data_IF_406690109963
#
_entry.id   IF_406690109963
#
_cell.length_a   1.000
_cell.length_b   1.000
_cell.length_c   1.000
_cell.angle_alpha   90.00
_cell.angle_beta   90.00
_cell.angle_gamma   90.00
#
_symmetry.space_group_name_H-M   'P 1'
#
loop_
_entity.id
_entity.type
_entity.pdbx_description
1 polymer ?
#
# COMPACT_ATOMS: atom_id res chain seq x y z
N UNK A 1 -3.08 -16.47 6.63
CA UNK A 1 -1.49 -16.29 6.64
C UNK A 1 -1.70 -15.20 4.99
N UNK A 2 -0.46 -14.24 5.08
CA UNK A 2 -0.41 -13.32 3.57
C UNK A 2 -0.17 -13.97 2.23
N UNK A 3 0.03 -15.33 2.72
CA UNK A 3 0.17 -16.27 1.15
C UNK A 3 -1.06 -16.96 0.85
N UNK A 4 -1.64 -17.37 1.73
CA UNK A 4 -3.17 -17.97 1.32
C UNK A 4 -4.21 -16.61 1.12
N UNK A 5 -3.99 -15.01 2.05
CA UNK A 5 -4.64 -13.91 1.56
C UNK A 5 -4.25 -13.44 -0.22
N UNK A 6 -3.02 -13.97 -0.66
CA UNK A 6 -2.73 -13.43 -1.66
C UNK A 6 -3.32 -14.26 -3.12
N UNK A 7 -3.17 -15.72 -2.36
CA UNK A 7 -3.53 -16.81 -3.41
C UNK A 7 -5.60 -16.91 -3.34
N UNK A 8 -6.12 -17.09 -2.25
CA UNK A 8 -7.52 -16.13 -2.18
C UNK A 8 -7.76 -14.70 -3.55
N UNK A 9 -7.11 -14.09 -2.93
CA UNK A 9 -7.64 -12.73 -4.10
C UNK A 9 -6.87 -13.18 -5.39
N UNK A 10 -5.98 -13.96 -6.05
CA UNK A 10 -5.86 -14.10 -7.15
C UNK A 10 -7.09 -14.56 -8.25
N UNK A 11 -7.89 -15.34 -7.67
CA UNK A 11 -9.16 -15.54 -8.56
C UNK A 11 -9.99 -14.34 -8.98
N UNK A 12 -9.89 -13.73 -8.15
CA UNK A 12 -10.26 -11.81 -9.27
C UNK A 12 -9.70 -11.41 -9.84
N UNK A 13 -8.19 -11.55 -10.16
CA UNK A 13 -7.52 -11.46 -11.12
C UNK A 13 -7.53 -12.21 -12.46
N UNK A 14 -7.81 -14.04 -12.48
CA UNK A 14 -7.93 -14.83 -13.03
C UNK A 14 -8.88 -15.32 -13.54
N UNK A 15 -9.87 -14.51 -13.60
CA UNK A 15 -11.60 -15.56 -13.95
C UNK A 15 -12.05 -16.22 -12.95
N UNK A 16 -11.14 -16.42 -12.18
CA UNK A 16 -11.62 -17.39 -10.72
C UNK A 16 -11.09 -18.89 -10.67
N UNK A 17 -10.07 -19.14 -11.53
CA UNK A 17 -8.86 -20.16 -11.08
C UNK A 17 -8.34 -19.89 -9.95
N UNK A 18 -8.13 -20.86 -8.85
CA UNK A 18 -7.17 -21.11 -8.12
C UNK A 18 -6.11 -21.88 -8.47
N UNK A 19 -4.94 -21.47 -8.08
CA UNK A 19 -3.66 -21.98 -7.94
C UNK A 19 -2.94 -22.12 -6.82
N UNK A 20 -2.51 -22.99 -6.52
CA UNK A 20 -1.35 -23.55 -5.01
C UNK A 20 -0.39 -22.69 -4.91
N UNK A 21 0.10 -21.87 -3.72
CA UNK A 21 0.81 -21.49 -4.02
C UNK A 21 1.83 -22.19 -4.10
N UNK A 22 3.32 -21.76 -4.56
CA UNK A 22 4.66 -22.87 -5.07
C UNK A 22 5.77 -21.43 -4.73
N UNK A 23 6.96 -22.14 -4.30
CA UNK A 23 7.95 -21.39 -4.65
C UNK A 23 9.03 -21.85 -5.44
N UNK A 24 8.69 -23.09 -5.97
CA UNK A 24 9.18 -23.54 -7.41
C UNK A 24 8.49 -24.44 -8.04
N UNK A 25 8.77 -24.29 -9.83
CA UNK A 25 7.79 -24.39 -10.94
C UNK A 25 8.10 -25.17 -11.56
N UNK A 26 9.91 -26.20 -11.31
CA UNK A 26 10.59 -27.27 -12.17
C UNK A 26 11.87 -27.65 -11.06
N UNK A 27 12.12 -29.05 -10.86
CA UNK A 27 12.85 -29.45 -9.71
C UNK A 27 13.51 -30.93 -11.34
N UNK A 28 15.31 -30.35 -11.33
CA UNK A 28 16.09 -31.81 -12.02
C UNK A 28 17.14 -32.15 -11.34
N UNK A 29 17.40 -33.46 -11.61
CA UNK A 29 18.29 -34.04 -11.57
C UNK A 29 19.71 -33.62 -11.97
N UNK A 30 20.84 -33.68 -11.53
CA UNK A 30 22.02 -33.43 -11.76
C UNK A 30 22.63 -34.32 -13.66
N UNK A 31 21.69 -35.47 -14.22
CA UNK A 31 21.61 -35.20 -15.36
C UNK A 31 20.92 -35.00 -16.45
N UNK A 32 19.94 -33.82 -15.87
CA UNK A 32 18.85 -33.44 -16.71
C UNK A 32 17.52 -33.70 -16.73
N UNK A 33 17.19 -34.84 -16.07
CA UNK A 33 15.95 -35.76 -16.00
C UNK A 33 15.13 -34.74 -15.20
N UNK A 34 14.16 -34.03 -15.60
CA UNK A 34 12.72 -33.70 -14.83
C UNK A 34 12.12 -34.67 -13.64
N UNK A 35 11.96 -34.20 -12.55
CA UNK A 35 11.72 -35.13 -11.42
C UNK A 35 10.28 -34.57 -11.16
N UNK A 36 9.79 -32.50 -11.07
CA UNK A 36 9.06 -32.50 -11.14
C UNK A 36 8.62 -31.43 -12.08
N UNK A 37 7.73 -31.08 -12.56
CA UNK A 37 7.03 -29.97 -13.35
C UNK A 37 5.91 -29.56 -12.54
N UNK A 38 5.58 -28.18 -12.82
CA UNK A 38 4.73 -27.30 -12.38
C UNK A 38 3.52 -27.76 -13.21
N UNK A 39 2.01 -28.02 -12.73
CA UNK A 39 1.09 -27.70 -13.52
C UNK A 39 0.09 -26.83 -13.48
N UNK A 40 0.42 -25.98 -14.42
CA UNK A 40 -0.46 -24.72 -14.84
C UNK A 40 -1.92 -24.49 -14.82
N UNK A 41 -2.34 -25.69 -14.98
CA UNK A 41 -4.01 -25.67 -15.47
C UNK A 41 -5.23 -25.47 -14.35
N UNK A 42 -4.46 -25.19 -12.48
CA UNK A 42 -5.36 -25.06 -11.52
C UNK A 42 -6.81 -25.62 -11.69
N UNK A 43 -7.27 -24.79 -10.02
CA UNK A 43 -8.56 -25.26 -9.90
C UNK A 43 -9.88 -24.04 -10.63
N UNK A 44 -10.89 -24.21 -11.36
CA UNK A 44 -11.73 -23.12 -11.32
C UNK A 44 -13.00 -23.18 -10.32
N UNK A 45 -12.77 -22.24 -9.14
CA UNK A 45 -13.57 -22.62 -8.22
C UNK A 45 -14.41 -21.40 -8.11
N UNK A 46 -14.84 -20.21 -8.35
CA UNK A 46 -15.45 -19.36 -8.34
C UNK A 46 -15.77 -19.24 -9.86
N UNK A 47 -17.34 -18.62 -10.60
CA UNK A 47 -17.89 -19.11 -12.01
C UNK A 47 -16.97 -17.49 -12.57
N UNK A 48 -16.39 -17.57 -13.50
CA UNK A 48 -16.03 -16.32 -14.43
C UNK A 48 -16.89 -14.81 -14.45
N UNK A 49 -17.82 -15.35 -14.02
CA UNK A 49 -18.85 -13.84 -13.99
C UNK A 49 -18.71 -13.20 -12.50
N UNK A 50 -18.63 -13.91 -11.30
CA UNK A 50 -18.63 -13.48 -10.28
C UNK A 50 -17.01 -13.39 -9.99
N UNK A 51 -15.83 -13.54 -10.44
CA UNK A 51 -15.07 -12.94 -10.48
C UNK A 51 -14.92 -12.08 -11.02
N UNK A 52 -15.15 -11.35 -12.68
CA UNK A 52 -15.11 -10.15 -12.72
C UNK A 52 -15.65 -9.19 -12.39
N UNK A 53 -17.38 -9.89 -11.56
CA UNK A 53 -18.00 -8.16 -10.46
C UNK A 53 -17.47 -8.34 -9.13
N UNK A 54 -16.57 -9.64 -8.60
CA UNK A 54 -15.80 -8.46 -7.57
C UNK A 54 -14.73 -8.52 -7.91
N UNK A 55 -13.86 -8.07 -9.37
CA UNK A 55 -12.88 -7.46 -9.77
C UNK A 55 -13.12 -5.79 -9.30
N UNK A 56 -14.33 -5.64 -10.47
CA UNK A 56 -14.67 -4.21 -10.62
C UNK A 56 -15.26 -3.26 -9.50
N UNK A 57 -15.58 -4.40 -8.22
CA UNK A 57 -16.11 -4.20 -6.67
C UNK A 57 -14.77 -4.17 -6.40
N UNK A 58 -14.14 -4.19 -5.92
CA UNK A 58 -12.68 -4.30 -5.63
C UNK A 58 -12.10 -3.39 -6.11
N UNK A 59 -11.80 -2.64 -7.43
CA UNK A 59 -11.23 -1.66 -8.19
C UNK A 59 -12.41 -0.19 -7.93
N UNK A 60 -13.03 0.12 -7.35
CA UNK A 60 -14.12 0.90 -6.82
C UNK A 60 -13.42 0.97 -5.35
N UNK A 61 -12.98 -0.02 -4.66
CA UNK A 61 -12.31 0.14 -3.32
C UNK A 61 -11.17 1.69 -3.74
N UNK A 62 -10.48 1.38 -4.57
CA UNK A 62 -9.04 2.40 -5.14
C UNK A 62 -9.53 3.21 -5.64
N UNK A 63 -10.57 3.61 -6.58
CA UNK A 63 -10.62 4.79 -7.36
C UNK A 63 -12.36 5.42 -7.32
N UNK A 64 -12.87 4.83 -6.54
CA UNK A 64 -14.52 4.89 -6.38
C UNK A 64 -14.49 6.17 -5.51
N UNK A 65 -15.10 6.90 -5.36
CA UNK A 65 -15.02 8.76 -4.04
C UNK A 65 -15.10 7.75 -2.91
N UNK A 66 -16.12 7.17 -2.67
CA UNK A 66 -16.07 6.62 -1.14
C UNK A 66 -14.95 5.46 -0.85
N UNK A 67 -13.96 5.10 -1.65
CA UNK A 67 -12.80 3.80 -1.67
C UNK A 67 -11.79 4.18 -0.80
N UNK A 68 -11.42 3.25 0.04
CA UNK A 68 -10.55 3.14 1.01
C UNK A 68 -9.35 2.41 0.74
N UNK A 69 -9.34 2.25 -0.35
CA UNK A 69 -7.81 2.08 -0.78
C UNK A 69 -6.88 2.81 -1.61
N UNK A 70 -7.62 4.30 -1.73
CA UNK A 70 -7.73 5.03 -3.07
C UNK A 70 -5.79 5.51 -2.54
N UNK A 71 -5.15 5.42 -1.48
CA UNK A 71 -3.71 6.02 -1.76
C UNK A 71 -3.06 4.89 -2.27
N UNK A 72 -3.54 3.61 -3.17
CA UNK A 72 -2.93 2.88 -3.83
C UNK A 72 -2.71 3.22 -5.49
N UNK A 73 -3.72 4.09 -6.13
CA UNK A 73 -4.46 4.28 -7.08
C UNK A 73 -3.21 4.58 -8.20
N UNK A 74 -2.34 5.65 -7.13
CA UNK A 74 -1.33 5.73 -8.12
C UNK A 74 0.08 5.35 -8.00
N UNK A 75 -0.32 3.67 -7.67
CA UNK A 75 1.16 3.12 -7.98
C UNK A 75 1.74 2.63 -9.66
N UNK A 76 0.53 2.26 -10.55
CA UNK A 76 1.35 2.85 -12.16
C UNK A 76 0.43 3.79 -12.65
N UNK A 77 0.86 4.21 -13.96
CA UNK A 77 -0.04 5.43 -14.61
C UNK A 77 -0.82 4.77 -15.98
N UNK A 78 0.20 3.30 -16.28
CA UNK A 78 -0.47 2.46 -17.25
C UNK A 78 -1.56 1.39 -17.30
N UNK A 79 -1.90 0.82 -15.81
CA UNK A 79 -2.31 -0.36 -14.84
C UNK A 79 -3.44 0.23 -13.88
N UNK A 80 -4.77 -0.68 -13.97
CA UNK A 80 -5.11 -0.33 -12.94
C UNK A 80 -5.17 -1.73 -11.69
N UNK A 81 -5.29 -1.32 -10.37
CA UNK A 81 -5.47 -2.30 -9.45
C UNK A 81 -6.65 -2.66 -8.75
N UNK A 82 -7.23 -3.73 -8.57
CA UNK A 82 -7.90 -3.98 -7.34
C UNK A 82 -7.65 -4.06 -6.17
N UNK A 83 -8.40 -3.75 -4.75
CA UNK A 83 -8.03 -4.15 -3.66
C UNK A 83 -9.12 -4.23 -2.28
N UNK A 84 -8.82 -5.09 -1.27
CA UNK A 84 -9.38 -4.55 0.08
C UNK A 84 -8.45 -4.07 1.19
N UNK A 85 -8.68 -2.90 2.01
CA UNK A 85 -8.02 -2.85 3.44
C UNK A 85 -9.06 -3.93 4.41
N UNK A 86 -7.85 -4.03 5.40
CA UNK A 86 -8.53 -4.77 6.19
C UNK A 86 -7.82 -3.79 7.76
N UNK A 87 -8.67 -3.73 9.11
CA UNK A 87 -8.26 -3.14 10.17
C UNK A 87 -8.51 -3.86 11.28
N UNK A 88 -7.79 -4.55 12.22
CA UNK A 88 -8.13 -5.15 13.31
C UNK A 88 -9.13 -3.90 13.98
N UNK A 89 -10.09 -4.47 15.00
CA UNK A 89 -10.05 -3.80 16.23
C UNK A 89 -9.03 -3.03 17.13
N UNK A 90 -9.51 -1.99 17.85
CA UNK A 90 -8.10 -0.71 17.84
C UNK A 90 -6.60 -0.77 17.08
N UNK A 91 -6.71 -1.31 15.64
CA UNK A 91 -5.71 -0.68 15.08
C UNK A 91 -4.53 -1.73 15.20
N UNK A 92 -5.10 -2.70 15.79
CA UNK A 92 -3.73 -3.47 15.96
C UNK A 92 -3.10 -4.50 14.87
N UNK A 93 -3.48 -4.77 13.46
CA UNK A 93 -3.13 -4.78 12.07
C UNK A 93 -3.79 -4.35 11.14
N UNK A 94 -3.05 -4.06 10.61
CA UNK A 94 -3.38 -3.05 9.41
C UNK A 94 -2.71 -4.07 7.84
N UNK A 95 -3.74 -4.37 7.43
CA UNK A 95 -3.86 -5.35 6.29
C UNK A 95 -4.47 -4.58 4.76
N UNK A 96 -3.61 -4.73 3.65
CA UNK A 96 -3.94 -4.41 2.64
C UNK A 96 -3.24 -5.83 1.35
N UNK A 97 -4.32 -6.36 0.74
CA UNK A 97 -4.75 -7.21 -0.30
C UNK A 97 -4.78 -6.74 -1.39
N UNK A 98 -4.21 -6.83 -2.69
CA UNK A 98 -4.49 -5.92 -4.18
C UNK A 98 -3.53 -6.47 -4.87
N UNK A 99 -4.10 -6.17 -6.19
CA UNK A 99 -3.45 -7.21 -7.27
C UNK A 99 -4.05 -6.63 -8.72
N UNK A 100 -2.75 -6.73 -9.23
CA UNK A 100 -3.04 -6.21 -11.08
C UNK A 100 -3.50 -7.33 -12.03
N UNK A 101 -3.45 -6.85 -12.94
CA UNK A 101 -3.53 -8.12 -14.04
C UNK A 101 -1.78 -9.31 -14.64
N UNK A 102 -0.88 -8.87 -13.60
CA UNK A 102 -0.11 -10.06 -13.82
C UNK A 102 0.40 -9.99 -12.35
N UNK A 103 0.09 -9.37 -11.12
CA UNK A 103 0.62 -10.00 -9.83
C UNK A 103 -0.93 -9.60 -8.02
N UNK A 104 -0.63 -10.39 -7.66
CA UNK A 104 -1.39 -9.88 -6.18
C UNK A 104 -0.16 -10.02 -5.41
N UNK A 105 -0.27 -9.01 -4.21
CA UNK A 105 -0.07 -8.71 -2.83
C UNK A 105 -0.41 -8.89 -1.93
N UNK A 106 -0.50 -9.53 -0.87
CA UNK A 106 -1.15 -9.64 0.88
C UNK A 106 0.08 -8.84 1.56
N UNK A 107 -0.36 -7.88 1.86
CA UNK A 107 0.80 -7.21 2.94
C UNK A 107 -0.18 -7.03 4.55
N UNK A 108 0.63 -7.39 5.36
CA UNK A 108 0.04 -7.69 7.28
C UNK A 108 1.55 -6.66 7.59
N UNK A 109 0.87 -5.26 8.86
CA UNK A 109 1.83 -5.15 9.49
C UNK A 109 1.15 -4.45 10.67
N UNK A 110 2.04 -5.01 11.33
CA UNK A 110 1.59 -4.95 12.89
C UNK A 110 2.90 -5.69 13.58
N UNK A 111 2.49 -5.93 15.13
CA UNK A 111 3.74 -6.09 16.29
C UNK A 111 3.60 -7.44 16.25
N UNK A 112 4.43 -8.02 16.57
CA UNK A 112 4.59 -9.71 17.13
C UNK A 112 3.67 -9.49 18.64
N UNK A 113 3.86 -8.99 19.50
CA UNK A 113 2.96 -8.60 20.63
C UNK A 113 2.06 -7.56 20.37
N UNK A 114 0.61 -8.29 20.60
CA UNK A 114 -0.42 -7.31 19.83
C UNK A 114 -0.94 -5.49 20.74
N UNK A 115 -0.18 -5.49 19.98
CA UNK A 115 -0.47 -3.86 19.92
C UNK A 115 -0.75 -2.80 19.39
N UNK A 116 -1.23 -1.37 19.44
CA UNK A 116 -1.73 -0.83 18.59
C UNK A 116 -0.66 -0.27 17.58
N UNK A 117 -1.16 -0.10 16.33
CA UNK A 117 -0.09 0.29 14.94
C UNK A 117 -0.34 2.13 14.67
N UNK A 118 0.43 2.66 15.16
CA UNK A 118 0.48 4.12 14.62
C UNK A 118 0.55 4.31 13.09
N UNK A 119 0.30 5.25 12.46
CA UNK A 119 0.29 5.19 11.01
C UNK A 119 -0.45 4.94 10.32
N UNK A 120 -2.15 5.12 9.96
CA UNK A 120 -3.04 4.31 9.18
C UNK A 120 -2.35 4.41 8.14
N UNK A 121 -3.12 2.98 7.20
CA UNK A 121 -2.61 2.65 5.98
C UNK A 121 -0.99 2.13 5.71
N UNK A 122 -0.47 1.98 6.38
CA UNK A 122 1.05 1.47 6.74
C UNK A 122 1.45 0.33 5.67
N UNK A 123 0.40 -0.65 5.57
CA UNK A 123 0.33 -1.88 4.54
C UNK A 123 0.20 -1.22 3.02
N UNK A 124 -0.57 -0.63 2.75
CA UNK A 124 -0.61 -0.12 1.72
C UNK A 124 0.09 0.85 1.12
N UNK A 125 1.44 1.39 1.70
CA UNK A 125 2.53 2.15 1.27
C UNK A 125 3.35 1.38 0.61
N UNK A 126 3.38 -0.46 1.97
CA UNK A 126 4.47 -1.45 1.88
C UNK A 126 3.96 -2.00 0.56
N UNK A 127 2.64 -2.74 -0.10
CA UNK A 127 2.29 -2.84 -1.36
C UNK A 127 2.61 -1.88 -2.47
N UNK A 128 2.30 -0.62 -2.26
CA UNK A 128 2.78 0.58 -3.46
C UNK A 128 4.10 0.73 -3.55
N UNK A 129 4.98 0.48 -2.97
CA UNK A 129 5.96 0.79 -3.08
C UNK A 129 6.59 -0.69 -3.77
N UNK A 130 6.56 -1.70 -3.14
CA UNK A 130 6.64 -3.05 -3.98
C UNK A 130 6.39 -3.00 -5.49
N UNK A 131 5.05 -2.78 -5.60
CA UNK A 131 4.02 -3.11 -7.19
C UNK A 131 4.28 -1.74 -7.82
N UNK A 132 4.76 -0.20 -7.62
CA UNK A 132 5.37 0.64 -8.59
C UNK A 132 6.68 -0.28 -8.81
N UNK A 133 7.79 -0.84 -8.19
CA UNK A 133 8.83 -1.18 -8.76
C UNK A 133 8.71 -2.65 -9.65
N UNK A 134 8.00 -3.70 -9.45
CA UNK A 134 8.20 -4.60 -10.08
C UNK A 134 7.06 -4.36 -11.41
N UNK A 135 6.47 -3.72 -11.61
CA UNK A 135 5.53 -3.02 -12.52
C UNK A 135 6.19 -1.48 -13.42
N UNK A 136 7.42 -1.76 -13.14
CA UNK A 136 8.13 -0.47 -14.32
C UNK A 136 8.52 -1.03 -15.54
N UNK A 137 8.44 -2.14 -16.24
CA UNK A 137 8.98 -1.97 -17.32
C UNK A 137 8.47 -3.36 -17.95
N UNK A 138 6.57 -3.47 -16.99
CA UNK A 138 6.03 -4.42 -17.75
C UNK A 138 4.93 -3.27 -18.54
N UNK A 139 4.35 -4.17 -19.77
CA UNK A 139 3.64 -3.65 -21.02
C UNK A 139 2.40 -3.31 -20.15
N UNK A 140 1.47 -2.98 -20.82
CA UNK A 140 0.30 -2.18 -20.47
C UNK A 140 -0.61 -3.42 -21.00
N UNK A 141 -1.02 -4.03 -19.61
CA UNK A 141 -2.08 -5.12 -19.27
C UNK A 141 -3.79 -4.66 -18.63
N UNK A 142 -4.77 -5.16 -19.13
CA UNK A 142 -5.85 -4.82 -18.61
C UNK A 142 -6.46 -6.42 -17.93
N UNK A 143 -7.64 -5.63 -17.14
CA UNK A 143 -8.32 -7.29 -16.62
C UNK A 143 -9.12 -7.81 -17.70
N UNK A 144 -9.25 -9.17 -17.88
CA UNK A 144 -10.40 -10.10 -18.64
C UNK A 144 -11.74 -9.84 -18.84
N UNK A 145 -12.62 -9.04 -18.42
CA UNK A 145 -14.04 -9.27 -18.55
C UNK A 145 -14.75 -10.23 -18.78
N UNK A 146 -15.75 -11.35 -18.21
CA UNK A 146 -16.24 -12.39 -18.75
C UNK A 146 -17.19 -12.11 -19.69
N UNK A 147 -17.24 -12.55 -20.48
CA UNK A 147 -17.90 -12.58 -21.64
C UNK A 147 -19.62 -12.75 -21.05
N UNK A 148 -19.77 -13.25 -19.62
CA UNK A 148 -21.08 -13.31 -19.03
C UNK A 148 -21.31 -11.85 -18.53
N UNK A 149 -21.00 -11.13 -18.40
CA UNK A 149 -21.14 -9.60 -17.42
C UNK A 149 -21.69 -8.11 -18.55
N UNK A 150 -22.40 -7.93 -17.91
CA UNK A 150 -22.69 -6.54 -18.72
C UNK A 150 -22.84 -5.13 -17.49
N UNK A 151 -22.38 -4.14 -17.75
CA UNK A 151 -22.34 -2.79 -17.27
C UNK A 151 -23.72 -1.93 -17.09
N UNK A 152 -24.09 -1.59 -16.10
CA UNK A 152 -25.78 -0.66 -16.20
C UNK A 152 -25.38 -0.17 -15.26
N UNK A 153 -25.36 1.22 -15.96
CA UNK A 153 -25.23 2.41 -14.93
C UNK A 153 -23.54 2.40 -14.02
N UNK A 154 -23.85 2.29 -12.88
CA UNK A 154 -22.85 2.09 -11.75
C UNK A 154 -22.52 1.05 -12.01
N UNK A 155 -23.15 -0.42 -11.96
CA UNK A 155 -23.37 -1.81 -11.84
C UNK A 155 -23.01 -2.56 -12.74
N UNK A 156 -22.26 -4.04 -12.21
CA UNK A 156 -21.88 -4.80 -13.08
C UNK A 156 -22.72 -6.12 -12.88
N UNK A 157 -23.67 -6.59 -13.69
CA UNK A 157 -24.38 -7.55 -13.87
C UNK A 157 -24.18 -8.98 -14.81
N UNK A 158 -24.42 -10.25 -14.55
CA UNK A 158 -24.60 -11.00 -15.02
C UNK A 158 -25.85 -11.45 -15.94
N UNK A 159 -25.42 -11.57 -17.31
CA UNK A 159 -26.10 -11.52 -18.28
C UNK A 159 -27.41 -12.64 -17.85
N UNK A 160 -28.59 -12.60 -18.66
CA UNK A 160 -29.85 -13.17 -18.53
C UNK A 160 -30.50 -13.74 -16.95
N UNK A 161 -29.90 -12.55 -15.98
CA UNK A 161 -29.94 -12.55 -14.89
C UNK A 161 -31.51 -11.34 -14.65
N UNK A 162 -32.64 -11.43 -14.41
CA UNK A 162 -33.69 -10.58 -14.20
C UNK A 162 -33.27 -9.83 -12.75
N UNK A 163 -33.04 -8.95 -12.85
CA UNK A 163 -32.03 -7.94 -12.02
C UNK A 163 -33.19 -7.11 -11.69
N UNK A 164 -34.20 -7.66 -10.19
CA UNK A 164 -35.11 -6.38 -9.46
C UNK A 164 -34.09 -6.02 -8.68
N UNK A 165 -33.69 -4.71 -9.26
CA UNK A 165 -33.27 -3.70 -8.50
C UNK A 165 -32.85 -2.96 -6.97
N UNK A 166 -32.31 -4.09 -6.13
CA UNK A 166 -32.05 -3.91 -4.75
C UNK A 166 -32.02 -1.93 -4.20
N UNK A 167 -32.91 -1.94 -3.92
CA UNK A 167 -32.54 -0.52 -3.58
C UNK A 167 -32.10 -0.80 -1.85
N UNK A 168 -31.06 -0.51 -1.80
CA UNK A 168 -30.36 -0.53 -0.34
C UNK A 168 -30.76 1.38 0.21
N UNK A 169 -31.31 1.25 0.95
CA UNK A 169 -31.64 2.24 1.80
C UNK A 169 -30.57 1.87 3.12
N UNK A 170 -29.81 2.67 3.46
CA UNK A 170 -28.97 2.86 4.39
C UNK A 170 -29.32 3.37 5.43
N UNK A 171 -29.36 2.28 6.74
CA UNK A 171 -30.15 2.90 7.70
C UNK A 171 -29.33 4.11 8.45
N UNK A 172 -30.04 5.02 8.69
CA UNK A 172 -29.62 6.64 9.22
C UNK A 172 -29.01 6.03 10.70
N UNK A 173 -27.87 6.13 10.78
CA UNK A 173 -27.33 5.74 12.39
C UNK A 173 -27.34 7.46 13.61
N UNK A 174 -28.26 7.66 14.14
CA UNK A 174 -28.45 9.05 14.28
C UNK A 174 -28.48 8.77 16.12
N UNK A 175 -27.52 8.39 16.41
CA UNK A 175 -26.33 9.17 17.58
C UNK A 175 -25.48 9.80 17.35
N UNK A 176 -25.55 10.94 18.20
CA UNK A 176 -24.19 11.79 18.38
C UNK A 176 -23.53 11.44 19.91
N UNK A 177 -21.93 10.90 19.44
CA UNK A 177 -21.31 10.89 20.45
C UNK A 177 -20.51 12.07 20.85
N UNK A 178 -20.63 12.42 22.06
CA UNK A 178 -20.64 13.33 22.38
C UNK A 178 -19.69 13.51 23.99
N UNK A 179 -17.91 13.84 24.04
CA UNK A 179 -17.47 13.82 25.02
C UNK A 179 -16.42 14.73 24.89
N UNK A 180 -16.21 15.93 25.22
CA UNK A 180 -15.27 17.25 24.97
C UNK A 180 -15.44 18.00 26.09
N UNK A 181 -14.67 17.18 27.37
CA UNK A 181 -14.39 17.66 28.64
C UNK A 181 -12.75 18.73 28.40
N UNK A 182 -12.92 19.93 27.72
CA UNK A 182 -12.08 20.49 27.78
C UNK A 182 -11.97 21.83 29.01
N UNK A 183 -11.14 21.43 30.43
CA UNK A 183 -11.29 21.90 31.52
C UNK A 183 -10.62 23.42 31.47
N UNK A 184 -11.04 24.37 31.62
CA UNK A 184 -10.32 25.69 31.53
C UNK A 184 -10.65 26.73 33.10
N UNK A 185 -9.82 26.80 34.17
CA UNK A 185 -10.58 27.54 35.17
C UNK A 185 -9.27 28.93 35.17
N UNK A 186 -10.33 30.03 35.16
CA UNK A 186 -9.56 31.06 35.51
C UNK A 186 -10.47 32.85 35.57
N UNK A 187 -10.73 32.81 36.66
CA UNK A 187 -11.11 33.96 37.42
C UNK A 187 -10.41 34.36 38.82
N UNK A 188 -10.00 35.07 38.89
CA UNK A 188 -9.55 35.84 40.31
C UNK A 188 -10.71 36.59 41.01
N UNK A 189 -10.44 36.44 42.33
CA UNK A 189 -10.60 37.59 43.22
C UNK A 189 -10.53 37.98 44.53
N UNK A 190 -10.38 38.66 45.10
CA UNK A 190 -9.22 39.31 46.02
C UNK A 190 -9.68 39.63 47.42
N UNK A 191 -9.03 39.43 48.55
CA UNK A 191 -8.82 40.65 49.61
C UNK A 191 -7.75 40.00 50.89
N UNK A 192 -7.05 40.65 51.21
CA UNK A 192 -7.27 40.92 52.72
C UNK A 192 -6.72 40.05 53.65
N UNK A 193 -5.89 39.85 54.87
CA UNK A 193 -5.05 40.96 55.36
C UNK A 193 -3.77 40.37 56.49
N UNK A 194 -2.27 41.18 56.20
CA UNK A 194 -1.60 41.72 57.63
C UNK A 194 -0.98 40.65 58.47
N UNK A 195 0.16 41.10 58.65
CA UNK A 195 1.41 40.69 59.57
C UNK A 195 2.42 39.43 59.71
N UNK A 196 3.70 39.72 59.11
CA UNK A 196 4.77 39.17 59.36
C UNK A 196 5.13 38.55 60.64
N UNK A 197 6.31 37.46 60.36
CA UNK A 197 7.82 37.35 61.49
C UNK A 197 8.63 36.37 60.63
N UNK A 198 10.08 36.55 61.24
CA UNK A 198 11.04 36.00 60.54
C UNK A 198 12.02 36.03 62.27
N UNK A 199 13.06 34.99 62.47
CA UNK A 199 14.28 34.43 61.71
C UNK A 199 14.08 32.75 62.14
N UNK A 200 15.39 32.28 61.59
CA UNK A 200 16.40 32.17 61.14
C UNK A 200 17.21 30.92 60.61
N UNK A 201 18.27 31.43 60.24
CA UNK A 201 19.10 30.33 59.76
C UNK A 201 19.16 28.99 60.27
N UNK A 202 19.91 27.87 58.95
CA UNK A 202 21.02 27.60 59.33
C UNK A 202 21.73 26.88 57.83
N UNK A 203 22.80 26.77 57.23
CA UNK A 203 23.11 26.20 56.16
C UNK A 203 24.08 25.45 56.34
N UNK A 204 24.47 24.05 55.30
CA UNK A 204 24.26 24.46 53.66
C UNK A 204 24.43 23.09 53.33
N UNK A 205 24.62 22.52 51.92
CA UNK A 205 25.35 22.48 51.08
C UNK A 205 25.36 21.58 49.94
N UNK A 206 25.63 21.75 48.90
CA UNK A 206 26.25 22.92 48.15
C UNK A 206 25.75 22.44 46.32
N UNK A 207 25.97 23.31 45.39
CA UNK A 207 26.85 22.83 44.00
C UNK A 207 25.71 21.93 43.15
N UNK A 208 25.53 22.08 42.17
CA UNK A 208 25.58 23.89 41.49
C UNK A 208 24.70 23.42 39.62
N UNK A 209 24.07 24.79 38.83
CA UNK A 209 24.05 25.32 37.90
C UNK A 209 24.31 24.02 36.83
N UNK A 210 23.12 24.13 35.31
CA UNK A 210 22.93 25.55 34.31
C UNK A 210 23.76 25.50 33.93
N UNK A 211 23.63 26.16 32.52
CA UNK A 211 22.61 25.98 31.58
C UNK A 211 22.32 26.89 31.17
N UNK A 212 22.22 27.21 29.49
CA UNK A 212 22.54 27.99 28.57
C UNK A 212 23.29 28.12 27.30
N UNK A 213 23.17 27.88 26.54
CA UNK A 213 21.70 28.73 25.24
C UNK A 213 23.13 30.06 24.27
N UNK A 214 22.06 30.17 23.33
CA UNK A 214 22.39 31.57 22.72
C UNK A 214 23.31 31.43 21.58
N UNK A 215 23.13 32.32 20.61
CA UNK A 215 24.11 32.02 19.54
C UNK A 215 24.61 33.69 18.79
N UNK A 216 25.64 33.80 18.25
CA UNK A 216 25.45 34.69 16.83
C UNK A 216 26.63 34.98 16.05
N UNK A 217 26.33 34.73 14.77
CA UNK A 217 27.39 35.51 13.73
C UNK A 217 28.62 34.46 13.39
N UNK A 218 30.08 35.41 12.34
CA UNK A 218 29.57 35.70 11.05
C UNK A 218 30.63 35.90 10.42
N UNK A 219 30.67 35.65 9.09
CA UNK A 219 31.77 35.65 7.78
C UNK A 219 33.06 35.52 8.32
N UNK A 220 34.06 35.09 7.23
CA UNK A 220 34.14 34.81 5.67
C UNK A 220 34.63 33.81 5.13
N UNK A 221 35.54 33.43 4.74
CA UNK A 221 35.77 33.75 2.96
C UNK A 221 35.88 33.02 1.90
N UNK A 222 35.55 32.78 0.36
CA UNK A 222 36.12 33.22 -0.91
C UNK A 222 37.25 32.44 -1.52
N UNK A 223 36.49 32.20 -2.58
CA UNK A 223 37.68 31.60 -3.79
C UNK A 223 38.67 30.42 -4.09
N UNK A 224 37.66 29.63 -4.27
CA UNK A 224 38.21 29.29 -5.67
C UNK A 224 39.90 28.47 -6.37
N UNK A 225 39.47 27.43 -6.82
CA UNK A 225 39.29 27.17 -8.16
C UNK A 225 38.92 25.94 -9.07
N UNK A 226 38.75 26.12 -10.13
CA UNK A 226 38.52 24.99 -11.16
C UNK A 226 38.72 25.11 -12.45
N UNK A 227 39.48 24.79 -13.56
CA UNK A 227 39.07 23.44 -13.93
C UNK A 227 39.63 22.46 -14.76
N UNK A 228 39.56 21.33 -15.64
CA UNK A 228 39.09 20.96 -16.66
C UNK A 228 40.00 19.55 -16.96
N UNK A 229 39.36 18.13 -17.04
CA UNK A 229 39.31 17.35 -18.45
C UNK A 229 41.08 16.58 -19.38
N UNK A 230 40.51 15.50 -19.38
CA UNK A 230 40.93 14.83 -20.23
C UNK A 230 40.44 13.79 -20.52
N UNK A 231 39.90 13.20 -22.09
CA UNK A 231 39.37 11.90 -22.31
C UNK A 231 40.70 10.93 -23.04
N UNK A 232 40.60 10.03 -23.74
CA UNK A 232 40.78 10.08 -24.81
C UNK A 232 39.41 8.98 -25.52
N UNK A 233 39.39 8.64 -27.18
CA UNK A 233 38.38 7.96 -27.70
C UNK A 233 38.88 7.30 -28.94
N UNK A 234 37.40 7.12 -29.18
CA UNK A 234 36.88 6.26 -30.49
C UNK A 234 37.23 4.98 -31.03
N UNK A 235 36.53 4.08 -31.79
CA UNK A 235 36.83 2.94 -32.89
C UNK A 235 36.18 1.69 -32.36
N UNK A 236 35.58 0.94 -33.16
CA UNK A 236 35.16 1.12 -34.49
C UNK A 236 33.82 0.23 -35.04
N UNK A 237 33.03 0.52 -35.66
CA UNK A 237 31.91 -0.76 -36.50
C UNK A 237 32.86 -1.31 -37.57
N UNK A 238 32.14 -2.19 -38.27
CA UNK A 238 31.54 -2.34 -39.62
C UNK A 238 30.49 -3.68 -39.06
N UNK A 239 29.29 -3.46 -40.18
CA UNK A 239 28.19 -4.08 -40.33
C UNK A 239 28.30 -5.60 -41.37
N UNK A 240 27.70 -6.27 -41.63
CA UNK A 240 27.63 -6.98 -42.54
C UNK A 240 26.13 -7.84 -42.59
N UNK A 241 25.65 -8.09 -43.45
CA UNK A 241 24.16 -8.44 -43.76
C UNK A 241 24.25 -9.42 -44.51
N UNK A 242 23.25 -10.75 -44.77
CA UNK A 242 22.91 -11.88 -45.43
C UNK A 242 21.59 -12.46 -44.61
N UNK A 243 20.39 -12.60 -45.42
CA UNK A 243 19.98 -13.58 -45.58
C UNK A 243 20.32 -15.05 -46.92
N UNK A 244 19.58 -15.74 -47.63
CA UNK A 244 18.26 -16.03 -48.08
C UNK A 244 17.05 -16.75 -48.24
N UNK A 245 16.42 -17.01 -48.97
CA UNK A 245 15.40 -17.35 -49.12
C UNK A 245 15.67 -18.93 -49.71
N UNK A 246 14.96 -20.01 -50.03
CA UNK A 246 14.93 -21.23 -50.29
C UNK A 246 13.72 -22.26 -50.06
N UNK A 247 13.26 -22.25 -51.65
CA UNK A 247 12.11 -22.91 -51.42
C UNK A 247 11.88 -24.21 -51.35
N UNK A 248 11.63 -25.32 -51.00
CA UNK A 248 10.46 -26.53 -51.15
C UNK A 248 9.52 -26.92 -50.42
#
# INVERSE_FOLDING_TARGET
TTTESAAAYAIFGNQGVYHSPTTYYKIERANGETVFDYDETGTQVIAPSSATIMNHLLQEVVYGSEGTGGGIAGFNYKMKAYAKTGTSSESKDLWMVAGTPYYVGSVWYGFDIQSEVSGGASAAKIWKAVMTEVHKDLEKKEFTDSDDVVKKGSGYYKKGVKVDVPSYTAPVSSEPSSSSEQSSSAVTSSAESSSAATPSDDTATSSSSSGGSSSSGSSSDASSSTPSQSEPSSSSSPSSSSEPEGEN
#
